data_IF_594035284427
#
_entry.id   IF_594035284427
#
_cell.length_a   1.000
_cell.length_b   1.000
_cell.length_c   1.000
_cell.angle_alpha   90.00
_cell.angle_beta   90.00
_cell.angle_gamma   90.00
#
_symmetry.space_group_name_H-M   'P 1'
#
loop_
_entity.id
_entity.type
_entity.pdbx_description
1 polymer ?
#
# COMPACT_ATOMS: atom_id res chain seq x y z
N UNK A 1 -20.90 -22.41 -25.49
CA UNK A 1 -21.15 -21.29 -24.17
C UNK A 1 -19.54 -20.86 -24.16
N UNK A 2 -19.85 -19.59 -24.31
CA UNK A 2 -18.92 -18.70 -24.70
C UNK A 2 -18.48 -17.45 -23.81
N UNK A 3 -17.26 -17.72 -23.28
CA UNK A 3 -16.15 -16.99 -22.46
C UNK A 3 -16.20 -15.71 -22.91
N UNK A 4 -17.21 -15.06 -21.59
CA UNK A 4 -17.45 -13.03 -22.38
C UNK A 4 -15.99 -13.24 -21.10
N UNK A 5 -15.37 -12.69 -21.39
CA UNK A 5 -13.92 -11.67 -21.08
C UNK A 5 -14.84 -10.07 -20.31
N UNK A 6 -14.99 -10.05 -19.05
CA UNK A 6 -15.33 -9.10 -17.69
C UNK A 6 -14.72 -7.59 -18.34
N UNK A 7 -14.33 -7.26 -19.79
CA UNK A 7 -13.71 -6.28 -20.29
C UNK A 7 -15.18 -5.21 -20.75
N UNK A 8 -16.32 -5.54 -21.03
CA UNK A 8 -16.94 -4.37 -21.56
C UNK A 8 -18.25 -4.40 -20.70
N UNK A 9 -18.13 -4.22 -18.91
CA UNK A 9 -19.54 -4.05 -17.83
C UNK A 9 -18.88 -2.53 -17.51
N UNK A 10 -18.00 -1.44 -17.61
CA UNK A 10 -17.55 -0.69 -17.41
C UNK A 10 -19.12 0.83 -18.19
N UNK A 11 -19.56 1.46 -17.85
CA UNK A 11 -20.13 2.53 -18.15
C UNK A 11 -19.24 3.62 -18.52
N UNK A 12 -19.32 4.03 -19.74
CA UNK A 12 -18.63 5.62 -20.09
C UNK A 12 -17.77 6.08 -19.47
N UNK A 13 -18.78 6.67 -18.53
CA UNK A 13 -18.31 8.09 -17.51
C UNK A 13 -17.83 7.09 -16.58
N UNK A 14 -17.62 6.16 -16.10
CA UNK A 14 -16.59 5.43 -15.27
C UNK A 14 -15.61 5.11 -15.83
N UNK A 15 -15.36 5.41 -17.36
CA UNK A 15 -13.53 5.85 -17.97
C UNK A 15 -12.91 5.98 -17.58
N UNK A 16 -13.87 7.84 -17.50
CA UNK A 16 -13.33 9.27 -17.96
C UNK A 16 -13.19 10.02 -16.60
N UNK A 17 -13.60 9.47 -15.88
CA UNK A 17 -13.33 10.57 -14.07
C UNK A 17 -11.76 9.91 -14.24
N UNK A 18 -11.13 10.98 -13.78
CA UNK A 18 -9.66 11.49 -13.38
C UNK A 18 -9.45 11.07 -11.60
N UNK A 19 -8.76 10.99 -11.44
CA UNK A 19 -8.26 11.04 -10.04
C UNK A 19 -8.15 12.18 -9.39
N UNK A 20 -8.60 13.46 -8.37
CA UNK A 20 -7.83 14.92 -7.92
C UNK A 20 -6.59 14.52 -7.92
N UNK A 21 -5.66 14.85 -8.86
CA UNK A 21 -4.41 15.24 -8.86
C UNK A 21 -3.86 16.41 -8.39
N UNK A 22 -3.11 16.60 -6.65
CA UNK A 22 -2.14 17.54 -6.86
C UNK A 22 -1.11 17.14 -7.87
N UNK A 23 -0.78 17.36 -9.22
CA UNK A 23 0.27 17.31 -9.97
C UNK A 23 0.90 18.91 -9.38
N UNK A 24 1.53 19.05 -8.22
CA UNK A 24 2.60 20.16 -7.91
C UNK A 24 4.04 20.57 -8.85
N UNK A 25 3.52 20.90 -9.63
CA UNK A 25 4.07 21.42 -10.80
C UNK A 25 5.72 21.66 -10.86
N UNK A 26 6.72 21.49 -9.55
CA UNK A 26 7.61 22.34 -9.43
C UNK A 26 8.95 21.10 -9.26
N UNK A 27 8.71 19.76 -8.98
CA UNK A 27 9.92 19.03 -8.86
C UNK A 27 10.43 18.85 -10.00
N UNK A 28 11.59 19.49 -10.53
CA UNK A 28 12.31 19.36 -11.39
C UNK A 28 13.35 18.13 -10.47
N UNK A 29 14.02 17.38 -11.21
CA UNK A 29 14.88 16.31 -11.23
C UNK A 29 16.35 16.66 -10.39
N UNK A 30 16.64 18.03 -11.05
CA UNK A 30 18.01 18.88 -10.36
C UNK A 30 17.40 19.92 -9.08
N UNK A 31 15.91 19.65 -8.31
CA UNK A 31 16.11 20.20 -7.47
C UNK A 31 16.59 19.73 -5.68
N UNK A 32 17.38 20.84 -5.34
CA UNK A 32 17.59 20.27 -3.62
C UNK A 32 15.88 20.20 -2.81
N UNK A 33 15.24 20.88 -3.63
CA UNK A 33 14.28 21.45 -2.83
C UNK A 33 13.44 20.65 -2.28
N UNK A 34 13.51 19.62 -3.40
CA UNK A 34 12.06 18.44 -3.29
C UNK A 34 11.53 17.60 -1.92
N UNK A 35 12.98 17.76 -1.30
CA UNK A 35 12.47 17.00 -0.11
C UNK A 35 11.96 17.58 1.28
N UNK A 36 12.25 19.03 0.87
CA UNK A 36 11.27 20.21 2.13
C UNK A 36 10.15 19.79 1.88
N UNK A 37 9.28 20.44 0.51
CA UNK A 37 8.90 20.32 -0.34
C UNK A 37 7.72 19.29 -0.23
N UNK A 38 8.44 17.83 -0.28
CA UNK A 38 7.93 16.43 0.06
C UNK A 38 7.61 16.42 1.63
N UNK A 39 8.21 17.16 2.72
CA UNK A 39 7.77 17.11 4.06
C UNK A 39 6.81 18.14 4.42
N UNK A 40 6.90 18.98 3.59
CA UNK A 40 5.78 19.96 3.83
C UNK A 40 4.23 19.35 3.19
N UNK A 41 4.02 18.43 2.25
CA UNK A 41 3.06 18.14 1.70
C UNK A 41 2.78 17.02 2.75
N UNK A 42 3.76 16.25 3.16
CA UNK A 42 3.76 15.10 4.39
C UNK A 42 2.69 15.87 5.53
N UNK A 43 3.28 17.37 6.02
CA UNK A 43 3.06 17.92 6.99
C UNK A 43 1.70 18.54 6.64
N UNK A 44 1.30 18.96 5.91
CA UNK A 44 -0.18 18.93 5.54
C UNK A 44 -1.30 18.17 5.68
N UNK A 45 -1.21 16.87 4.59
CA UNK A 45 -1.90 16.02 4.36
C UNK A 45 -1.90 15.14 5.94
N UNK A 46 -0.47 15.06 6.64
CA UNK A 46 -0.38 13.27 7.25
C UNK A 46 -1.25 13.19 8.38
N UNK A 47 -2.48 14.17 8.97
CA UNK A 47 -3.23 14.13 10.06
C UNK A 47 -4.02 13.37 9.71
N UNK A 48 -4.26 13.40 8.44
CA UNK A 48 -6.03 12.99 8.27
C UNK A 48 -5.78 12.00 6.74
N UNK A 49 -4.71 11.67 6.09
CA UNK A 49 -4.93 10.83 5.51
C UNK A 49 -3.79 9.64 5.84
N UNK A 50 -3.67 8.46 4.98
CA UNK A 50 -3.01 7.18 4.97
C UNK A 50 -1.89 7.39 3.66
N UNK A 51 -0.51 7.31 3.97
CA UNK A 51 0.30 7.47 3.03
C UNK A 51 0.59 5.81 2.50
N UNK A 52 1.04 5.70 1.26
CA UNK A 52 1.58 4.78 0.67
C UNK A 52 2.64 5.50 -0.26
N UNK A 53 3.91 4.01 -0.18
CA UNK A 53 4.54 4.57 -1.33
C UNK A 53 4.54 2.80 -2.22
N UNK A 54 4.92 3.28 -2.96
CA UNK A 54 4.90 2.51 -4.79
C UNK A 54 6.47 2.36 -5.62
N UNK A 55 6.66 1.11 -5.93
CA UNK A 55 7.71 1.31 -7.03
C UNK A 55 7.48 -0.46 -7.27
N UNK A 56 7.85 -0.06 -9.07
CA UNK A 56 8.53 -0.87 -9.86
C UNK A 56 10.04 -1.13 -10.17
N UNK A 57 9.87 -2.50 -10.25
CA UNK A 57 11.78 -3.09 -10.33
C UNK A 57 11.54 -4.17 -11.93
N UNK A 58 12.89 -4.02 -12.43
CA UNK A 58 13.20 -4.70 -13.71
C UNK A 58 14.29 -5.45 -13.17
N UNK A 59 14.37 -6.61 -13.69
CA UNK A 59 15.72 -7.25 -13.11
C UNK A 59 15.92 -8.47 -14.15
N UNK A 60 17.07 -7.59 -15.27
CA UNK A 60 16.96 -8.48 -16.71
C UNK A 60 17.50 -9.80 -16.93
N UNK A 61 17.98 -10.63 -16.28
CA UNK A 61 18.41 -11.68 -16.86
C UNK A 61 17.89 -13.08 -15.55
N UNK A 62 17.17 -14.06 -16.24
CA UNK A 62 16.08 -13.22 -17.59
C UNK A 62 15.18 -12.24 -16.92
N UNK A 63 14.60 -11.20 -17.91
CA UNK A 63 13.60 -10.33 -17.88
C UNK A 63 12.53 -10.84 -16.86
N UNK A 64 12.26 -10.15 -15.45
CA UNK A 64 11.60 -9.92 -14.82
C UNK A 64 11.42 -8.88 -14.04
N UNK A 65 9.77 -8.62 -13.91
CA UNK A 65 9.45 -7.09 -13.24
C UNK A 65 8.67 -7.44 -11.79
N UNK A 66 8.91 -7.04 -11.28
CA UNK A 66 8.46 -7.25 -9.95
C UNK A 66 8.03 -5.18 -9.06
N UNK A 67 6.73 -5.92 -8.02
CA UNK A 67 6.32 -4.52 -7.51
C UNK A 67 6.40 -4.28 -6.09
N UNK A 68 6.61 -3.40 -5.24
CA UNK A 68 6.51 -2.99 -3.84
C UNK A 68 5.49 -1.72 -3.44
N UNK A 69 4.76 -2.39 -2.15
CA UNK A 69 4.11 -1.42 -1.35
C UNK A 69 4.36 -1.39 -0.16
N UNK A 70 4.44 -0.29 0.49
CA UNK A 70 5.11 0.43 1.83
C UNK A 70 4.02 1.25 2.54
N UNK A 71 3.35 0.57 3.49
CA UNK A 71 2.50 1.80 3.88
C UNK A 71 3.28 1.71 5.85
N UNK A 72 3.73 2.95 6.44
CA UNK A 72 4.46 2.87 8.26
C UNK A 72 3.04 2.59 8.74
N UNK A 73 2.00 3.66 8.58
CA UNK A 73 0.77 3.96 9.61
C UNK A 73 0.00 2.35 9.62
N UNK A 74 -0.28 1.03 9.02
CA UNK A 74 -0.66 0.63 8.80
C UNK A 74 0.34 -0.69 8.90
N UNK A 75 1.61 -0.30 9.02
CA UNK A 75 2.69 -1.62 8.46
C UNK A 75 2.49 -2.40 7.34
N UNK A 76 1.97 -2.60 6.64
CA UNK A 76 2.14 -2.66 5.30
C UNK A 76 3.54 -2.64 4.72
N UNK A 77 4.07 -3.95 3.93
CA UNK A 77 4.94 -4.12 3.38
C UNK A 77 4.73 -5.43 2.48
N UNK A 78 4.44 -5.22 1.34
CA UNK A 78 3.66 -6.28 0.33
C UNK A 78 5.25 -6.18 -1.19
N UNK A 79 5.11 -7.01 -1.67
CA UNK A 79 6.17 -7.30 -2.54
C UNK A 79 5.38 -8.32 -3.47
N UNK A 80 5.95 -8.38 -4.67
CA UNK A 80 5.91 -9.75 -5.61
C UNK A 80 6.07 -9.41 -6.97
N UNK A 81 6.09 -11.05 -7.85
CA UNK A 81 6.56 -10.59 -9.11
C UNK A 81 5.32 -10.71 -9.90
N UNK A 82 5.76 -10.15 -11.37
CA UNK A 82 4.60 -10.15 -12.45
C UNK A 82 5.16 -11.08 -13.17
N UNK A 83 3.81 -10.76 -14.29
CA UNK A 83 4.38 -12.24 -15.45
C UNK A 83 5.52 -11.57 -15.86
N UNK A 84 6.52 -13.11 -16.37
CA UNK A 84 7.31 -12.95 -17.93
C UNK A 84 6.83 -11.70 -18.88
N UNK A 85 6.05 -11.69 -19.19
CA UNK A 85 5.42 -10.42 -20.34
C UNK A 85 5.54 -9.30 -19.96
N UNK A 86 5.84 -9.14 -18.19
CA UNK A 86 5.15 -7.80 -17.94
C UNK A 86 6.45 -7.07 -18.26
N UNK A 87 6.17 -5.44 -18.28
CA UNK A 87 7.26 -4.49 -18.07
C UNK A 87 7.31 -3.78 -17.50
N UNK A 88 8.57 -2.64 -16.99
CA UNK A 88 8.55 -1.75 -16.06
C UNK A 88 7.46 -1.12 -15.92
N UNK A 89 6.70 -0.41 -16.49
CA UNK A 89 5.32 0.66 -16.54
C UNK A 89 4.13 -0.14 -15.94
N UNK A 90 3.97 -1.78 -15.96
CA UNK A 90 2.85 -2.25 -15.77
C UNK A 90 2.99 -2.64 -14.46
N UNK A 91 4.63 -2.98 -13.66
CA UNK A 91 4.85 -2.84 -12.66
C UNK A 91 4.53 -1.83 -11.44
N UNK A 92 5.31 -0.44 -12.34
CA UNK A 92 4.73 0.65 -11.07
C UNK A 92 3.42 0.95 -11.31
N UNK A 93 1.91 0.54 -12.45
CA UNK A 93 0.93 0.49 -12.65
C UNK A 93 0.49 -0.46 -11.33
N UNK A 94 0.64 -1.65 -11.17
CA UNK A 94 0.09 -2.26 -10.53
C UNK A 94 0.86 -2.20 -8.94
N UNK A 95 2.02 -1.73 -8.38
CA UNK A 95 2.05 -1.29 -7.24
C UNK A 95 1.09 -0.53 -6.52
N UNK A 96 0.36 0.27 -7.82
CA UNK A 96 -0.35 1.34 -7.24
C UNK A 96 -2.47 0.55 -7.36
N UNK A 97 -2.28 -0.30 -8.48
CA UNK A 97 -3.59 -0.90 -8.00
C UNK A 97 -3.67 -1.51 -6.71
N UNK A 98 -2.33 -2.19 -6.14
CA UNK A 98 -2.10 -3.07 -5.07
C UNK A 98 -2.67 -1.82 -3.83
N UNK A 99 -1.97 -0.74 -4.15
CA UNK A 99 -2.32 0.16 -3.08
C UNK A 99 -3.91 0.21 -2.67
N UNK A 100 -4.76 0.88 -3.61
CA UNK A 100 -5.98 1.00 -4.43
C UNK A 100 -6.67 -0.72 -3.54
N UNK A 101 -6.42 -1.61 -4.19
CA UNK A 101 -7.36 -2.71 -3.20
C UNK A 101 -7.05 -2.99 -2.36
N UNK A 102 -6.01 -2.75 -1.30
CA UNK A 102 -6.11 -2.24 -0.30
C UNK A 102 -6.71 -1.27 0.42
N UNK A 103 -6.84 -0.41 -0.38
CA UNK A 103 -8.02 0.45 0.24
C UNK A 103 -9.02 0.02 0.32
N UNK A 104 -9.58 -0.57 -0.55
CA UNK A 104 -10.92 -1.16 -0.50
C UNK A 104 -10.78 -2.08 0.31
N UNK A 105 -10.00 -3.03 1.05
CA UNK A 105 -10.03 -4.24 1.54
C UNK A 105 -10.28 -3.40 3.20
N UNK A 106 -9.89 -2.34 3.48
CA UNK A 106 -9.38 -1.78 4.74
C UNK A 106 -10.17 -0.51 5.32
N UNK A 107 -11.37 -0.26 4.04
CA UNK A 107 -12.10 0.82 4.18
C UNK A 107 -11.42 2.48 4.29
N UNK A 108 -9.75 2.52 3.44
CA UNK A 108 -9.45 4.21 3.45
C UNK A 108 -9.97 4.40 2.41
N UNK A 109 -10.09 5.71 3.19
CA UNK A 109 -11.24 6.58 1.79
C UNK A 109 -10.10 7.83 2.10
N UNK A 110 -9.37 8.27 2.93
CA UNK A 110 -8.25 9.48 2.76
C UNK A 110 -6.73 8.69 1.77
N UNK A 111 -6.24 9.01 1.17
CA UNK A 111 -5.57 8.26 0.72
C UNK A 111 -3.81 8.78 -0.38
N UNK A 112 -3.04 9.26 0.35
CA UNK A 112 -2.28 9.97 -0.36
C UNK A 112 -1.11 8.46 -0.94
N UNK A 113 -0.34 8.48 -2.16
CA UNK A 113 0.05 7.57 -3.03
C UNK A 113 1.18 8.20 -3.63
N UNK A 114 2.47 7.80 -3.12
CA UNK A 114 3.70 8.02 -3.51
C UNK A 114 4.23 7.39 -4.68
N UNK A 115 4.16 7.61 -5.83
CA UNK A 115 4.51 7.05 -7.18
C UNK A 115 5.81 7.79 -7.38
N UNK A 116 7.06 6.93 -7.95
CA UNK A 116 8.35 7.59 -8.30
C UNK A 116 8.50 7.30 -10.19
N UNK A 117 7.49 7.34 -10.84
CA UNK A 117 7.30 7.24 -11.92
C UNK A 117 6.18 8.03 -12.63
N UNK A 118 6.97 8.81 -13.52
CA UNK A 118 5.77 9.96 -14.29
C UNK A 118 5.19 9.12 -14.91
N UNK A 119 5.69 8.05 -15.78
CA UNK A 119 5.02 7.76 -17.06
C UNK A 119 3.87 6.62 -16.19
N UNK A 120 4.11 5.84 -15.16
CA UNK A 120 2.59 5.38 -14.02
C UNK A 120 1.48 6.91 -13.84
N UNK A 121 1.91 7.87 -13.12
CA UNK A 121 1.33 8.91 -13.23
C UNK A 121 0.26 9.10 -14.63
N UNK A 122 1.18 9.63 -15.07
CA UNK A 122 0.62 9.89 -16.69
C UNK A 122 -0.55 8.99 -17.16
N UNK A 123 -0.07 8.03 -17.23
CA UNK A 123 -0.88 6.52 -17.64
C UNK A 123 -2.05 6.87 -17.35
N UNK A 124 -2.24 6.80 -15.36
CA UNK A 124 -3.33 7.01 -14.82
C UNK A 124 -4.18 8.09 -14.90
N UNK A 125 -3.64 9.02 -15.23
CA UNK A 125 -4.59 10.24 -15.44
C UNK A 125 -4.21 10.57 -16.39
N UNK A 126 -4.38 10.44 -17.86
CA UNK A 126 -4.35 11.04 -19.34
C UNK A 126 -5.69 10.71 -19.72
N UNK A 127 -6.60 11.37 -19.57
CA UNK A 127 -8.12 10.68 -20.34
C UNK A 127 -7.54 10.56 -21.93
N UNK A 128 -7.50 10.00 -22.93
CA UNK A 128 -7.72 9.41 -23.88
C UNK A 128 -8.14 8.09 -24.42
N UNK A 129 -8.65 8.01 -25.30
CA UNK A 129 -8.98 6.50 -25.81
C UNK A 129 -8.10 5.03 -25.93
N UNK A 130 -6.61 5.81 -26.06
CA UNK A 130 -5.71 4.77 -25.76
C UNK A 130 -5.00 4.26 -24.11
N UNK A 131 -5.59 5.14 -23.76
CA UNK A 131 -4.71 5.13 -22.20
C UNK A 131 -6.14 4.44 -21.29
N UNK A 132 -7.02 4.35 -21.67
CA UNK A 132 -8.64 3.57 -21.29
C UNK A 132 -8.14 2.31 -21.45
N UNK A 133 -7.66 2.01 -22.73
CA UNK A 133 -7.54 0.19 -23.15
C UNK A 133 -6.88 -0.37 -22.40
N UNK A 134 -5.81 0.45 -21.64
CA UNK A 134 -4.87 -0.96 -21.06
C UNK A 134 -5.42 -1.35 -19.52
N UNK A 135 -6.07 -2.65 -19.20
CA UNK A 135 -7.43 -3.25 -18.26
C UNK A 135 -6.64 -2.72 -17.09
N UNK A 136 -5.37 -2.62 -16.54
CA UNK A 136 -5.00 -2.47 -15.41
C UNK A 136 -5.21 -1.09 -14.91
N UNK A 137 -4.75 0.02 -15.75
CA UNK A 137 -5.21 1.46 -16.03
C UNK A 137 -6.53 1.98 -15.37
N UNK A 138 -7.55 1.29 -16.57
CA UNK A 138 -9.45 1.28 -16.71
C UNK A 138 -9.38 1.05 -15.21
N UNK A 139 -8.92 -0.24 -14.58
CA UNK A 139 -9.41 -1.14 -13.14
C UNK A 139 -8.97 0.03 -12.07
N UNK A 140 -7.46 0.38 -12.24
CA UNK A 140 -7.24 1.92 -10.59
C UNK A 140 -8.35 3.02 -11.06
N UNK A 141 -8.61 3.32 -12.19
CA UNK A 141 -9.77 4.39 -12.50
C UNK A 141 -11.16 3.93 -12.10
N UNK A 142 -11.42 2.94 -12.09
CA UNK A 142 -12.31 2.55 -11.30
C UNK A 142 -12.66 2.45 -10.19
N UNK A 143 -11.26 2.07 -9.30
CA UNK A 143 -11.35 1.89 -7.82
C UNK A 143 -11.39 3.40 -7.47
N UNK A 144 -10.40 3.97 -8.01
CA UNK A 144 -9.99 5.69 -7.30
C UNK A 144 -11.40 6.42 -7.40
N UNK A 145 -12.66 6.18 -8.57
CA UNK A 145 -13.81 6.50 -8.92
C UNK A 145 -14.69 5.95 -7.61
N UNK A 146 -14.89 4.96 -7.09
CA UNK A 146 -15.69 4.81 -6.09
C UNK A 146 -15.05 4.92 -4.90
N UNK A 147 -13.67 4.99 -4.67
CA UNK A 147 -12.86 5.71 -3.32
C UNK A 147 -13.55 7.35 -3.31
N UNK A 148 -13.50 7.67 -4.25
CA UNK A 148 -14.13 9.32 -4.35
C UNK A 148 -15.54 9.69 -4.21
N UNK A 149 -16.33 8.69 -4.19
CA UNK A 149 -17.73 8.74 -3.53
C UNK A 149 -17.76 9.40 -1.89
N UNK A 150 -16.38 8.88 -1.37
CA UNK A 150 -16.21 8.75 0.49
C UNK A 150 -14.90 9.36 0.74
N UNK A 151 -14.25 9.40 -0.19
CA UNK A 151 -12.99 9.98 0.35
C UNK A 151 -12.22 11.09 -0.94
N UNK A 152 -10.71 11.22 -0.33
CA UNK A 152 -9.57 11.07 -1.60
C UNK A 152 -8.82 10.23 -1.89
N UNK A 153 -8.59 10.01 -3.17
CA UNK A 153 -7.38 9.14 -3.44
C UNK A 153 -6.18 10.55 -4.04
N UNK A 154 -5.14 10.76 -3.49
CA UNK A 154 -4.24 11.99 -4.46
C UNK A 154 -2.95 10.87 -4.95
N UNK A 155 -2.70 11.37 -5.99
CA UNK A 155 -1.04 10.25 -6.48
C UNK A 155 -0.01 11.26 -7.05
N UNK A 156 1.38 11.26 -5.84
CA UNK A 156 1.80 12.11 -5.89
C UNK A 156 2.99 11.51 -6.16
N UNK A 157 4.09 12.36 -7.15
CA UNK A 157 5.05 12.00 -7.93
C UNK A 157 6.63 12.44 -6.86
N UNK A 158 6.97 11.38 -6.58
CA UNK A 158 8.56 11.52 -6.00
C UNK A 158 9.42 11.06 -6.71
N UNK A 159 10.82 12.00 -6.55
CA UNK A 159 12.35 11.62 -7.18
C UNK A 159 12.55 10.38 -6.73
N UNK A 160 12.47 9.34 -7.75
CA UNK A 160 13.42 8.24 -7.41
C UNK A 160 14.83 8.61 -6.39
N UNK A 161 15.30 7.49 -5.55
CA UNK A 161 16.72 7.70 -5.16
C UNK A 161 17.03 8.85 -4.45
N UNK A 162 15.81 9.33 -3.88
CA UNK A 162 16.46 10.72 -3.03
C UNK A 162 16.13 10.65 -1.53
N UNK A 163 16.80 9.54 -1.05
CA UNK A 163 16.43 9.18 0.57
C UNK A 163 15.33 9.61 1.45
N UNK A 164 14.41 9.41 0.66
CA UNK A 164 12.98 9.45 1.10
C UNK A 164 12.81 8.18 1.94
N UNK A 165 12.80 7.65 2.95
CA UNK A 165 12.19 6.53 3.61
C UNK A 165 11.38 5.39 2.96
N UNK A 166 10.33 5.97 2.78
CA UNK A 166 9.29 5.24 2.65
C UNK A 166 9.29 4.85 1.21
N UNK A 167 10.20 5.54 0.49
CA UNK A 167 9.86 5.34 -1.08
C UNK A 167 11.03 3.90 -1.06
N UNK A 168 12.44 4.60 -0.77
CA UNK A 168 13.38 3.33 -0.28
C UNK A 168 12.98 2.48 0.17
N UNK A 169 12.27 1.93 1.06
CA UNK A 169 11.31 0.97 1.57
C UNK A 169 10.48 0.13 0.46
N UNK A 170 9.85 1.03 -0.63
CA UNK A 170 9.30 0.43 -1.54
C UNK A 170 9.69 -0.09 -3.07
N UNK A 171 11.10 0.51 -3.64
CA UNK A 171 12.11 0.06 -3.94
C UNK A 171 13.01 -0.76 -3.38
N UNK A 172 13.01 -1.42 -2.56
CA UNK A 172 13.54 -2.63 -1.73
C UNK A 172 12.92 -3.53 -1.90
N UNK A 173 11.73 -3.78 -1.78
CA UNK A 173 10.37 -4.22 -1.56
C UNK A 173 10.23 -4.91 -3.73
N UNK A 174 10.14 -3.71 -3.92
CA UNK A 174 9.90 -3.99 -5.92
C UNK A 174 11.30 -5.34 -6.19
N UNK A 175 12.27 -4.61 -5.81
CA UNK A 175 13.68 -5.32 -6.05
C UNK A 175 13.36 -6.85 -5.67
N UNK A 176 13.09 -7.18 -4.37
CA UNK A 176 12.72 -8.12 -3.62
C UNK A 176 11.93 -9.04 -4.63
N UNK A 177 10.88 -7.85 -4.96
CA UNK A 177 9.97 -9.22 -5.87
C UNK A 177 10.51 -9.16 -7.51
N UNK A 178 11.13 -8.73 -8.04
CA UNK A 178 11.88 -8.99 -9.30
C UNK A 178 12.97 -9.89 -9.25
N UNK A 179 13.25 -9.96 -8.36
CA UNK A 179 14.53 -11.24 -7.76
C UNK A 179 13.33 -12.29 -7.44
N UNK A 180 12.83 -12.51 -7.13
CA UNK A 180 12.09 -13.64 -6.36
C UNK A 180 11.60 -14.62 -7.87
N UNK A 181 12.37 -15.59 -8.35
CA UNK A 181 12.19 -16.75 -9.26
C UNK A 181 11.21 -17.87 -9.03
N UNK A 182 10.80 -17.97 -7.50
CA UNK A 182 10.47 -18.58 -6.83
C UNK A 182 9.15 -19.73 -7.25
N UNK A 183 8.02 -18.36 -7.63
CA UNK A 183 6.64 -19.04 -7.50
C UNK A 183 5.93 -19.30 -9.04
N UNK A 184 6.87 -18.78 -9.87
CA UNK A 184 6.34 -19.03 -11.67
C UNK A 184 6.10 -20.81 -11.62
N UNK A 185 7.11 -21.36 -10.83
CA UNK A 185 6.72 -23.06 -11.17
C UNK A 185 5.79 -23.42 -10.89
N UNK A 186 5.47 -23.36 -9.50
CA UNK A 186 4.28 -23.83 -9.32
C UNK A 186 2.78 -24.08 -9.72
N UNK A 187 2.56 -23.34 -10.64
CA UNK A 187 1.17 -22.65 -11.47
C UNK A 187 -0.29 -22.65 -10.34
N UNK A 188 0.39 -21.51 -9.53
CA UNK A 188 -0.55 -20.85 -8.63
C UNK A 188 -0.29 -19.58 -8.44
N UNK A 189 -1.41 -18.66 -8.51
CA UNK A 189 -1.92 -17.21 -8.43
C UNK A 189 -0.85 -16.39 -7.59
N UNK A 190 -0.70 -15.13 -8.09
CA UNK A 190 -0.32 -13.83 -6.79
C UNK A 190 -0.49 -14.46 -5.66
N UNK A 191 0.38 -14.59 -5.28
CA UNK A 191 0.56 -14.67 -3.69
C UNK A 191 1.03 -13.45 -2.81
N UNK A 192 -0.39 -12.89 -2.45
CA UNK A 192 -0.19 -11.88 -1.84
C UNK A 192 0.27 -11.77 0.06
N UNK A 193 1.50 -11.15 0.47
CA UNK A 193 2.05 -11.98 1.14
C UNK A 193 1.97 -10.40 2.22
N UNK A 194 0.46 -9.93 2.52
CA UNK A 194 0.46 -8.81 3.65
C UNK A 194 1.23 -9.56 5.29
N UNK A 195 1.94 -8.85 5.41
CA UNK A 195 2.96 -8.83 6.74
C UNK A 195 1.89 -8.15 7.98
N UNK A 196 0.81 -8.35 8.34
CA UNK A 196 -0.42 -8.05 9.17
C UNK A 196 0.43 -8.11 10.86
N UNK A 197 1.59 -7.37 11.36
CA UNK A 197 1.61 -7.39 12.27
C UNK A 197 0.71 -7.15 13.22
N UNK A 198 -0.11 -7.83 13.50
CA UNK A 198 -1.31 -8.13 14.45
C UNK A 198 -0.48 -7.49 15.94
N UNK A 199 -1.14 -6.35 16.68
CA UNK A 199 -1.38 -5.59 18.59
C UNK A 199 -1.51 -6.63 19.24
N UNK A 200 -0.78 -7.86 19.07
CA UNK A 200 -0.61 -9.23 20.11
C UNK A 200 -0.25 -8.70 21.65
N UNK A 201 0.67 -7.49 21.76
CA UNK A 201 1.63 -7.16 22.74
C UNK A 201 0.44 -6.44 23.91
N UNK A 202 -0.25 -5.83 23.68
CA UNK A 202 -1.55 -5.13 24.52
C UNK A 202 -2.37 -5.80 25.07
N UNK A 203 -2.91 -7.23 24.04
CA UNK A 203 -3.84 -8.25 24.85
C UNK A 203 -2.79 -9.04 26.15
N UNK A 204 -1.94 -9.66 25.93
CA UNK A 204 -0.91 -10.47 26.76
C UNK A 204 -0.42 -9.89 27.67
N UNK A 205 -0.09 -8.49 27.95
CA UNK A 205 0.20 -7.62 28.71
C UNK A 205 -0.63 -7.03 29.43
N UNK A 206 -2.29 -7.28 29.34
CA UNK A 206 -3.42 -6.88 30.19
C UNK A 206 -3.78 -8.28 31.00
N UNK A 207 -3.19 -8.83 30.01
CA UNK A 207 -3.72 -10.44 30.54
C UNK A 207 -2.89 -11.06 31.96
N UNK A 208 -1.61 -10.81 31.63
CA UNK A 208 -0.60 -10.81 32.91
C UNK A 208 -0.72 -9.97 34.12
N UNK A 209 -1.09 -8.49 33.72
CA UNK A 209 -1.34 -7.80 34.66
C UNK A 209 -2.81 -8.28 35.69
N UNK A 210 -3.71 -8.81 35.01
CA UNK A 210 -4.90 -8.92 35.87
C UNK A 210 -4.48 -10.12 36.40
N UNK A 211 -4.14 -11.29 35.82
CA UNK A 211 -3.72 -12.32 36.67
C UNK A 211 -2.83 -12.21 37.79
N UNK A 212 -1.88 -11.51 37.82
CA UNK A 212 -1.50 -10.68 39.31
C UNK A 212 -1.72 -10.03 40.23
N UNK A 213 -2.72 -9.27 39.61
CA UNK A 213 -3.74 -8.70 40.69
C UNK A 213 -4.90 -9.67 41.51
N UNK A 214 -5.07 -10.83 40.60
CA UNK A 214 -6.06 -11.90 41.23
C UNK A 214 -5.50 -13.03 42.76
N UNK A 215 -4.13 -12.83 42.34
CA UNK A 215 -2.59 -13.75 42.77
C UNK A 215 -3.01 -12.61 43.78
N UNK A 216 -2.76 -11.63 44.12
CA UNK A 216 -1.71 -10.62 45.26
C UNK A 216 -3.46 -10.82 46.31
N UNK A 217 -4.88 -10.80 45.75
CA UNK A 217 -6.09 -10.60 46.23
C UNK A 217 -6.15 -11.95 47.53
N UNK A 218 -6.15 -12.82 46.34
CA UNK A 218 -5.79 -14.32 46.99
C UNK A 218 -5.54 -14.34 48.25
N UNK A 219 -3.94 -14.61 48.13
CA UNK A 219 -2.75 -14.34 49.37
C UNK A 219 -3.10 -13.54 50.37
N UNK A 220 -3.91 -12.29 50.31
CA UNK A 220 -4.04 -11.30 51.30
C UNK A 220 -5.20 -12.11 52.36
N UNK A 221 -6.84 -12.83 51.82
CA UNK A 221 -7.63 -13.46 52.20
C UNK A 221 -6.76 -14.74 53.01
N UNK A 222 -5.85 -14.88 52.30
CA UNK A 222 -5.48 -16.47 53.03
C UNK A 222 -5.01 -15.71 54.51
N UNK A 223 -4.03 -15.07 54.29
CA UNK A 223 -2.91 -14.17 55.77
C UNK A 223 -4.49 -13.87 56.59
N UNK A 224 -5.70 -13.38 56.26
CA UNK A 224 -7.07 -12.65 56.87
C UNK A 224 -7.00 -14.04 57.47
N UNK A 225 -7.29 -14.85 57.06
CA UNK A 225 -8.38 -16.38 57.60
C UNK A 225 -6.97 -16.73 58.64
N UNK A 226 -5.56 -16.86 58.18
CA UNK A 226 -4.87 -17.75 59.49
C UNK A 226 -4.80 -16.49 60.87
N UNK A 227 -4.87 -15.20 60.51
CA UNK A 227 -4.91 -14.33 61.74
C UNK A 227 -6.01 -14.39 62.76
N UNK A 228 -7.58 -15.16 62.05
CA UNK A 228 -8.37 -15.02 62.66
C UNK A 228 -8.66 -16.50 63.59
N UNK A 229 -7.81 -17.74 63.44
CA UNK A 229 -7.68 -18.93 63.65
C UNK A 229 -7.07 -19.06 64.86
N UNK A 230 -6.49 -17.89 65.28
CA UNK A 230 -5.51 -17.82 66.39
C UNK A 230 -5.60 -16.85 67.44
N UNK A 231 -7.32 -16.59 67.63
CA UNK A 231 -7.45 -15.25 68.31
C UNK A 231 -8.49 -16.61 69.50
#
# INVERSE_FOLDING_TARGET
MSDRLACYSLKPAEIFDSPEILINGHFNKASANNQQYFLDLLRTNSSHCTEFYTDGSLFNDPARVGYGVFCPKLNISEKGALNMLSNIFEAEIFAVYKVLSLCQSFHIVNVVIFVDSQAAIRGLCELGYSAGLHPLIADCRRIIYQIKETGNVTLVWVPGHKSIFGNEKANLLAKDGSNHIGEWLSGSLIRITVSLKRKKKKKKKKKEEEEEEEEEEEEEEEEEEEEEEDI
#
